data_IF_206210011982
#
_entry.id   IF_206210011982
#
_cell.length_a   1.000
_cell.length_b   1.000
_cell.length_c   1.000
_cell.angle_alpha   90.00
_cell.angle_beta   90.00
_cell.angle_gamma   90.00
#
_symmetry.space_group_name_H-M   'P 1'
#
loop_
_entity.id
_entity.type
_entity.pdbx_description
1 polymer ?
#
# COMPACT_ATOMS: atom_id res chain seq x y z
N UNK A 1 -15.43 4.94 -7.22
CA UNK A 1 -13.83 5.24 -8.07
C UNK A 1 -13.48 6.72 -7.24
N UNK A 2 -12.97 7.07 -6.87
CA UNK A 2 -12.02 8.35 -5.72
C UNK A 2 -11.22 8.24 -6.83
N UNK A 3 -10.97 9.98 -7.23
CA UNK A 3 -9.85 10.83 -8.25
C UNK A 3 -9.05 10.68 -7.20
N UNK A 4 -7.56 11.04 -7.79
CA UNK A 4 -6.31 10.86 -7.23
C UNK A 4 -6.44 12.69 -6.10
N UNK A 5 -6.72 13.22 -6.62
CA UNK A 5 -7.10 14.62 -5.56
C UNK A 5 -8.00 14.20 -4.43
N UNK A 6 -8.97 13.85 -4.61
CA UNK A 6 -9.28 13.05 -3.10
C UNK A 6 -8.99 12.00 -2.01
N UNK A 7 -8.15 11.03 -3.09
CA UNK A 7 -7.16 10.46 -2.28
C UNK A 7 -6.60 11.24 -1.47
N UNK A 8 -5.43 12.04 -2.28
CA UNK A 8 -4.74 13.07 -1.49
C UNK A 8 -5.32 13.89 -0.28
N UNK A 9 -6.54 14.43 -0.58
CA UNK A 9 -7.14 14.68 0.85
C UNK A 9 -7.14 13.73 2.03
N UNK A 10 -7.46 12.79 1.66
CA UNK A 10 -7.54 11.56 2.69
C UNK A 10 -6.27 11.00 3.61
N UNK A 11 -5.38 11.43 2.60
CA UNK A 11 -4.05 10.93 2.94
C UNK A 11 -3.40 12.07 3.79
N UNK A 12 -3.98 13.22 3.68
CA UNK A 12 -3.82 14.52 4.42
C UNK A 12 -4.17 14.52 6.16
N UNK A 13 -5.66 14.01 5.83
CA UNK A 13 -6.98 14.16 6.99
C UNK A 13 -6.26 12.85 8.00
N UNK A 14 -5.45 11.74 7.08
CA UNK A 14 -4.52 10.61 8.10
C UNK A 14 -3.49 11.33 8.58
N UNK A 15 -3.00 11.97 7.92
CA UNK A 15 -1.43 12.79 8.28
C UNK A 15 -1.49 13.54 9.04
N UNK A 16 -2.50 14.51 9.54
CA UNK A 16 -3.00 15.23 10.67
C UNK A 16 -3.17 14.39 11.87
N UNK A 17 -4.07 13.42 11.76
CA UNK A 17 -3.74 12.63 13.34
C UNK A 17 -2.49 11.76 13.24
N UNK A 18 -1.87 10.96 12.44
CA UNK A 18 -0.83 10.44 12.87
C UNK A 18 0.58 11.42 13.42
N UNK A 19 0.76 12.72 12.81
CA UNK A 19 1.89 14.16 13.14
C UNK A 19 1.00 14.37 14.45
N UNK A 20 -0.27 14.23 15.22
CA UNK A 20 -0.33 14.56 16.69
C UNK A 20 -0.25 13.86 17.78
N UNK A 21 0.21 12.57 17.56
CA UNK A 21 0.26 11.20 18.21
C UNK A 21 1.23 11.54 19.06
N UNK A 22 1.47 11.51 20.22
CA UNK A 22 3.14 11.58 20.51
C UNK A 22 3.99 10.93 20.95
N UNK A 23 4.90 10.76 21.78
CA UNK A 23 5.63 10.09 21.75
C UNK A 23 5.61 8.42 22.52
N UNK A 24 4.68 8.24 22.95
CA UNK A 24 5.15 7.30 23.72
C UNK A 24 4.69 5.89 23.29
N UNK A 25 5.05 4.73 23.97
CA UNK A 25 4.20 3.31 23.33
C UNK A 25 3.32 3.00 22.80
N UNK A 26 1.69 3.77 23.66
CA UNK A 26 0.54 4.21 22.78
C UNK A 26 0.50 4.70 21.67
N UNK A 27 1.54 5.55 21.68
CA UNK A 27 1.32 6.71 20.26
C UNK A 27 1.92 5.79 19.24
N UNK A 28 3.18 5.40 19.36
CA UNK A 28 3.61 4.48 18.45
C UNK A 28 2.57 3.22 17.85
N UNK A 29 1.46 2.96 18.65
CA UNK A 29 0.52 2.11 18.01
C UNK A 29 -0.61 2.49 17.21
N UNK A 30 -0.58 4.00 17.51
CA UNK A 30 -1.84 5.10 16.74
C UNK A 30 -1.08 5.14 15.53
N UNK A 31 -0.04 5.85 15.51
CA UNK A 31 0.46 6.09 14.39
C UNK A 31 1.27 4.56 13.12
N UNK A 32 1.74 3.80 13.53
CA UNK A 32 1.19 2.42 12.85
C UNK A 32 -0.47 2.28 12.52
N UNK A 33 -1.27 2.20 12.93
CA UNK A 33 -2.85 2.66 12.94
C UNK A 33 -2.94 3.89 11.69
N UNK A 34 -2.59 4.69 11.50
CA UNK A 34 -2.97 5.78 10.39
C UNK A 34 -2.17 5.56 9.41
N UNK A 35 -0.83 5.08 9.50
CA UNK A 35 -0.34 4.10 7.90
C UNK A 35 -0.93 3.33 7.45
N UNK A 36 -1.33 2.23 8.28
CA UNK A 36 -2.30 0.92 7.89
C UNK A 36 -3.66 1.50 7.29
N UNK A 37 -4.22 2.37 7.48
CA UNK A 37 -5.16 3.51 7.04
C UNK A 37 -5.19 3.87 5.61
N UNK A 38 -3.97 4.24 5.59
CA UNK A 38 -3.10 4.84 3.79
C UNK A 38 -3.06 3.44 3.10
N UNK A 39 -2.11 2.42 3.71
CA UNK A 39 -1.83 1.50 2.68
C UNK A 39 -3.75 0.72 2.40
N UNK A 40 -4.54 0.60 3.41
CA UNK A 40 -5.86 0.35 2.96
C UNK A 40 -6.32 1.14 1.89
N UNK A 41 -6.60 2.47 1.77
CA UNK A 41 -7.02 3.42 1.15
C UNK A 41 -6.45 3.52 -0.47
N UNK A 42 -5.14 2.84 -0.55
CA UNK A 42 -4.12 2.92 -1.79
C UNK A 42 -4.90 1.51 -2.38
N UNK A 43 -4.77 0.35 -1.47
CA UNK A 43 -5.27 -0.66 -2.21
C UNK A 43 -6.49 -0.39 -2.78
N UNK A 44 -7.74 -0.43 -2.43
CA UNK A 44 -8.64 0.44 -2.93
C UNK A 44 -8.97 0.84 -3.58
N UNK A 45 -8.42 2.02 -3.71
CA UNK A 45 -7.77 2.71 -4.71
C UNK A 45 -7.48 1.85 -6.33
N UNK A 46 -6.60 1.08 -5.66
CA UNK A 46 -5.71 -0.35 -6.73
C UNK A 46 -7.23 -1.13 -7.14
N UNK A 47 -7.86 -1.69 -6.57
CA UNK A 47 -8.83 -2.74 -6.64
C UNK A 47 -10.57 -1.56 -7.64
N UNK A 48 -10.55 -0.54 -6.89
CA UNK A 48 -11.45 0.11 -7.62
C UNK A 48 -11.40 0.26 -9.14
N UNK A 49 -9.75 0.48 -9.55
CA UNK A 49 -9.38 0.65 -10.82
C UNK A 49 -9.38 -0.47 -11.39
N UNK A 50 -9.33 -1.69 -10.79
CA UNK A 50 -9.34 -3.36 -11.57
C UNK A 50 -7.84 -3.44 -11.97
N UNK A 51 -6.93 -2.66 -10.76
CA UNK A 51 -5.58 -3.11 -11.09
C UNK A 51 -5.12 -4.53 -10.49
N UNK A 52 -4.50 -5.30 -11.55
CA UNK A 52 -4.40 -6.93 -11.08
C UNK A 52 -2.57 -6.68 -10.78
N UNK A 53 -2.24 -7.93 -10.22
CA UNK A 53 -0.92 -8.11 -10.66
C UNK A 53 -0.36 -9.77 -10.57
N UNK A 54 -0.30 -10.52 -11.30
CA UNK A 54 -0.40 -12.17 -12.04
C UNK A 54 -1.42 -12.47 -11.27
N UNK A 55 -2.87 -11.82 -11.26
CA UNK A 55 -4.16 -12.00 -11.21
C UNK A 55 -4.10 -12.18 -9.34
N UNK A 56 -3.63 -11.39 -8.61
CA UNK A 56 -3.54 -10.92 -7.49
C UNK A 56 -4.40 -9.61 -7.56
N UNK A 57 -5.42 -8.92 -6.99
CA UNK A 57 -5.94 -9.82 -5.80
C UNK A 57 -7.63 -10.76 -6.00
N UNK A 58 -8.08 -10.21 -7.70
CA UNK A 58 -9.15 -10.82 -8.23
C UNK A 58 -9.31 -12.10 -8.17
N UNK A 59 -8.59 -12.94 -8.93
CA UNK A 59 -8.30 -14.25 -9.12
C UNK A 59 -8.21 -15.34 -7.52
N UNK A 60 -7.24 -14.68 -7.09
CA UNK A 60 -6.94 -15.42 -5.91
C UNK A 60 -8.18 -15.40 -5.06
N UNK A 61 -8.83 -14.04 -4.73
CA UNK A 61 -10.40 -14.27 -4.20
C UNK A 61 -11.60 -15.34 -5.01
N UNK A 62 -11.38 -15.30 -6.09
CA UNK A 62 -11.73 -16.35 -6.19
C UNK A 62 -12.05 -17.57 -6.13
N UNK A 63 -10.22 -18.29 -5.98
CA UNK A 63 -9.87 -19.30 -5.93
C UNK A 63 -9.82 -19.43 -3.87
N UNK A 64 -9.82 -18.85 -3.16
CA UNK A 64 -10.51 -18.41 -2.12
C UNK A 64 -11.32 -19.22 -1.50
N UNK A 65 -12.95 -18.87 -2.56
CA UNK A 65 -13.74 -19.47 -2.21
C UNK A 65 -13.77 -21.54 -2.11
N UNK A 66 -13.05 -21.93 -2.34
CA UNK A 66 -12.88 -23.47 -2.76
C UNK A 66 -11.30 -23.78 -1.97
N UNK A 67 -10.54 -22.91 -1.59
CA UNK A 67 -9.10 -23.37 -1.30
C UNK A 67 -8.78 -22.64 -0.52
N UNK A 68 -8.23 -23.07 0.87
CA UNK A 68 -8.15 -22.97 2.39
C UNK A 68 -6.71 -22.31 2.45
N UNK A 69 -5.67 -22.57 0.81
CA UNK A 69 -4.78 -21.92 1.01
C UNK A 69 -4.77 -20.20 1.03
N UNK A 70 -5.69 -19.45 0.09
CA UNK A 70 -5.97 -18.33 -0.12
C UNK A 70 -6.66 -17.37 0.69
N UNK A 71 -6.19 -17.87 1.91
CA UNK A 71 -7.18 -17.16 3.45
C UNK A 71 -6.84 -15.98 3.36
N UNK A 72 -7.59 -15.21 4.79
CA UNK A 72 -7.03 -13.76 5.12
C UNK A 72 -5.79 -13.29 5.23
N UNK A 73 -4.92 -14.37 5.89
CA UNK A 73 -3.40 -14.18 6.37
C UNK A 73 -2.65 -14.14 5.27
N UNK A 74 -3.15 -15.23 3.84
CA UNK A 74 -2.27 -14.85 2.48
C UNK A 74 -2.40 -13.87 1.83
N UNK A 75 -3.48 -13.12 2.02
CA UNK A 75 -4.08 -11.75 1.80
C UNK A 75 -3.35 -10.71 2.30
N UNK A 76 -3.05 -10.27 3.25
CA UNK A 76 -3.13 -9.73 4.25
C UNK A 76 -1.14 -9.12 3.96
N UNK A 77 -0.63 -10.98 3.96
CA UNK A 77 1.35 -10.70 3.92
C UNK A 77 1.34 -10.27 2.57
N UNK A 78 0.37 -10.09 1.19
CA UNK A 78 0.91 -10.00 0.42
C UNK A 78 0.49 -8.44 -0.35
N UNK A 79 -0.25 -7.66 0.61
CA UNK A 79 -0.82 -6.73 0.15
C UNK A 79 -0.19 -5.45 -0.36
N UNK A 80 1.51 -5.36 0.54
CA UNK A 80 2.40 -3.92 0.59
C UNK A 80 3.16 -4.28 -0.85
N UNK A 81 3.18 -6.03 -0.90
CA UNK A 81 4.18 -6.28 -2.22
C UNK A 81 3.30 -6.15 -3.25
N UNK A 82 2.22 -6.08 -3.77
CA UNK A 82 1.22 -5.68 -4.25
C UNK A 82 1.06 -4.13 -5.01
N UNK A 83 0.89 -3.68 -3.52
CA UNK A 83 0.82 -1.80 -4.01
C UNK A 83 2.25 -1.26 -4.18
N UNK A 84 3.49 -1.88 -4.20
CA UNK A 84 4.39 -1.60 -4.80
C UNK A 84 4.75 -2.37 -6.28
N UNK A 85 4.37 -3.29 -6.36
CA UNK A 85 3.72 -4.22 -7.75
C UNK A 85 3.07 -3.07 -8.67
N UNK A 86 1.72 -2.68 -7.74
CA UNK A 86 1.50 -1.66 -9.25
C UNK A 86 1.73 -0.28 -9.39
N UNK A 87 2.47 0.04 -8.29
CA UNK A 87 2.87 1.31 -8.25
C UNK A 87 4.24 1.40 -8.91
N UNK A 88 4.96 0.26 -9.11
CA UNK A 88 5.63 0.07 -10.42
C UNK A 88 5.07 0.62 -11.51
N UNK A 89 3.86 -0.40 -12.35
CA UNK A 89 3.52 -0.36 -13.35
C UNK A 89 2.68 0.94 -13.93
N UNK A 90 2.18 1.77 -13.00
CA UNK A 90 0.91 2.36 -12.58
C UNK A 90 1.29 3.77 -12.42
N UNK A 91 1.38 5.05 -12.97
CA UNK A 91 1.98 6.21 -12.98
C UNK A 91 1.29 6.82 -11.54
N UNK A 92 -0.03 6.56 -11.78
CA UNK A 92 -1.23 7.00 -10.66
C UNK A 92 -0.97 6.78 -9.33
N UNK A 93 -0.74 5.14 -9.09
CA UNK A 93 -0.82 4.06 -7.73
C UNK A 93 1.15 5.15 -7.55
N UNK A 94 1.54 5.21 -8.74
CA UNK A 94 3.52 5.87 -7.57
C UNK A 94 3.05 7.17 -7.04
N UNK A 95 2.33 8.03 -7.85
CA UNK A 95 2.31 9.39 -7.56
C UNK A 95 1.23 9.23 -6.28
N UNK A 96 0.65 8.40 -5.82
CA UNK A 96 -0.06 8.21 -4.44
C UNK A 96 0.71 7.89 -3.54
N UNK A 97 1.70 6.78 -4.09
CA UNK A 97 2.67 6.29 -3.04
C UNK A 97 3.94 7.07 -2.83
N UNK A 98 4.18 8.31 -3.25
CA UNK A 98 5.07 9.21 -3.42
C UNK A 98 4.63 10.11 -2.42
N UNK A 99 3.40 10.73 -2.64
CA UNK A 99 2.42 11.33 -1.91
C UNK A 99 2.64 11.15 -0.86
N UNK A 100 2.42 9.82 -0.51
CA UNK A 100 2.18 9.24 0.94
C UNK A 100 3.47 9.43 1.80
N UNK A 101 4.90 8.60 0.97
CA UNK A 101 5.68 8.95 1.99
C UNK A 101 6.35 9.80 2.11
N UNK A 102 6.46 11.03 0.90
CA UNK A 102 7.16 11.92 1.29
C UNK A 102 6.57 13.20 2.34
N UNK A 103 4.76 12.61 2.31
CA UNK A 103 4.58 13.41 3.66
C UNK A 103 4.63 12.40 5.25
N UNK A 104 4.85 11.84 5.26
CA UNK A 104 4.87 10.96 7.02
C UNK A 104 6.24 11.14 6.68
N UNK A 105 7.22 10.75 6.05
CA UNK A 105 8.27 10.65 6.06
C UNK A 105 9.79 11.33 4.89
N UNK A 106 9.76 12.41 5.52
CA UNK A 106 10.32 13.48 4.39
C UNK A 106 11.79 13.69 4.69
N UNK A 107 12.08 13.08 5.73
CA UNK A 107 13.66 13.05 6.09
C UNK A 107 14.40 11.68 5.42
N UNK A 108 13.48 10.73 4.85
CA UNK A 108 13.26 9.55 3.93
C UNK A 108 13.45 9.51 2.83
N UNK A 109 12.33 10.13 2.43
CA UNK A 109 11.97 10.41 0.45
C UNK A 109 12.24 12.04 0.14
N UNK A 110 13.22 12.10 -0.36
CA UNK A 110 13.75 13.56 -1.15
C UNK A 110 12.76 13.61 -2.11
N UNK A 111 13.18 12.95 -3.21
CA UNK A 111 12.45 12.79 -4.32
C UNK A 111 12.02 11.47 -5.17
N UNK A 112 11.29 11.66 -6.23
CA UNK A 112 10.45 10.63 -7.35
C UNK A 112 11.05 9.24 -7.51
N UNK A 113 12.74 9.64 -7.16
CA UNK A 113 14.01 8.09 -7.47
C UNK A 113 13.91 7.99 -6.33
N UNK A 114 13.89 8.51 -4.72
CA UNK A 114 13.74 7.86 -3.91
C UNK A 114 12.98 6.51 -3.68
N UNK A 115 11.64 7.18 -4.28
CA UNK A 115 10.27 6.34 -3.78
C UNK A 115 10.60 5.05 -4.57
N UNK A 116 11.14 5.42 -6.05
CA UNK A 116 11.31 4.45 -6.74
C UNK A 116 12.12 3.61 -6.42
N UNK A 117 13.52 4.09 -5.96
CA UNK A 117 14.49 3.06 -5.22
C UNK A 117 13.93 1.77 -4.42
N UNK A 118 13.56 2.64 -3.20
CA UNK A 118 12.29 2.03 -2.25
C UNK A 118 11.57 0.52 -2.76
N UNK A 119 10.45 1.19 -3.70
CA UNK A 119 10.03 0.21 -4.32
C UNK A 119 10.41 -0.83 -4.41
N UNK A 120 11.06 -0.97 -5.48
CA UNK A 120 12.49 -1.90 -6.47
C UNK A 120 13.08 -2.82 -5.31
N UNK A 121 13.84 -2.09 -4.21
CA UNK A 121 14.39 -3.20 -3.18
C UNK A 121 13.21 -3.52 -2.33
N UNK A 122 12.42 -3.33 -1.95
CA UNK A 122 10.61 -3.98 -1.31
C UNK A 122 11.11 -5.08 -2.19
N UNK A 123 10.88 -4.83 -3.50
CA UNK A 123 9.85 -6.03 -4.72
C UNK A 123 11.36 -7.02 -4.74
N UNK A 124 12.24 -6.68 -4.70
CA UNK A 124 13.57 -7.65 -4.99
C UNK A 124 13.75 -8.07 -3.50
N UNK A 125 13.41 -7.63 -2.43
CA UNK A 125 13.90 -8.52 -1.18
C UNK A 125 12.43 -9.00 -0.16
N UNK A 126 11.13 -9.24 -1.53
CA UNK A 126 10.36 -9.71 -0.82
C UNK A 126 10.71 -11.23 -0.99
N UNK A 127 10.22 -12.31 -0.21
CA UNK A 127 10.40 -13.87 -0.92
C UNK A 127 8.81 -14.26 -1.41
N UNK A 128 7.97 -13.43 -0.79
CA UNK A 128 6.49 -13.67 -0.99
C UNK A 128 6.16 -13.55 -3.01
N UNK A 129 5.51 -13.81 -3.29
CA UNK A 129 4.45 -14.09 -4.66
C UNK A 129 3.36 -14.41 -5.28
N UNK A 130 2.45 -14.13 -5.90
CA UNK A 130 1.67 -14.39 -6.62
C UNK A 130 1.32 -15.27 -7.35
N UNK A 131 2.54 -16.74 -7.49
CA UNK A 131 1.66 -17.90 -8.03
C UNK A 131 0.90 -18.73 -8.00
N UNK A 132 0.21 -19.04 -8.87
CA UNK A 132 -0.72 -20.04 -8.09
C UNK A 132 -0.18 -21.50 -8.47
N UNK A 133 0.03 -22.22 -8.25
CA UNK A 133 0.01 -23.27 -8.08
C UNK A 133 -0.62 -24.35 -8.86
#
# INVERSE_FOLDING_TARGET
MKSIDEIKQEIIELHKKWSSVGESLSDFKNAEYFEQAVNELLITYCEDNKYEIDGFPFVHRELSKTNDEFDDDYFSERYDLYLFRVAKEKDDVFELLNYYWNLFWPDTIENKEDTRNSILQEIHSNLLNFHIK
#
